data_IF_450123366392
#
_entry.id   IF_450123366392
#
_cell.length_a   1.000
_cell.length_b   1.000
_cell.length_c   1.000
_cell.angle_alpha   90.00
_cell.angle_beta   90.00
_cell.angle_gamma   90.00
#
_symmetry.space_group_name_H-M   'P 1'
#
loop_
_entity.id
_entity.type
_entity.pdbx_description
1 polymer ?
#
# COMPACT_ATOMS: atom_id res chain seq x y z
N UNK A 1 -10.44 10.60 4.26
CA UNK A 1 -10.13 9.28 3.83
C UNK A 1 -9.97 9.64 2.08
N UNK A 2 -11.01 9.96 1.82
CA UNK A 2 -10.98 10.18 0.02
C UNK A 2 -10.36 11.39 -0.43
N UNK A 3 -10.48 12.47 0.55
CA UNK A 3 -8.87 13.48 0.05
C UNK A 3 -7.37 12.76 0.25
N UNK A 4 -7.38 12.01 1.44
CA UNK A 4 -6.01 11.60 1.62
C UNK A 4 -5.92 10.29 0.31
N UNK A 5 -6.81 9.68 -0.75
CA UNK A 5 -6.57 8.96 -1.22
C UNK A 5 -6.68 9.69 -2.82
N UNK A 6 -7.05 10.92 -3.07
CA UNK A 6 -6.98 11.83 -4.01
C UNK A 6 -5.11 12.18 -3.92
N UNK A 7 -4.57 12.40 -2.88
CA UNK A 7 -3.57 13.08 -3.11
C UNK A 7 -2.43 11.83 -3.05
N UNK A 8 -2.70 10.63 -2.72
CA UNK A 8 -1.92 9.60 -2.96
C UNK A 8 -2.04 9.16 -4.10
N UNK A 9 -3.12 9.59 -5.14
CA UNK A 9 -2.88 8.95 -6.54
C UNK A 9 -2.74 9.99 -7.17
N UNK A 10 -2.48 11.12 -6.82
CA UNK A 10 -2.19 12.71 -7.61
C UNK A 10 -0.61 12.77 -7.82
N UNK A 11 -0.20 11.95 -6.47
CA UNK A 11 1.37 12.06 -5.66
C UNK A 11 1.74 10.94 -6.95
N UNK A 12 1.33 9.62 -6.65
CA UNK A 12 1.65 8.83 -7.92
C UNK A 12 1.98 8.51 -9.45
N UNK A 13 0.53 9.29 -9.70
CA UNK A 13 1.17 9.86 -11.14
C UNK A 13 1.46 11.07 -11.58
N UNK A 14 2.08 11.79 -10.54
CA UNK A 14 2.98 12.79 -10.93
C UNK A 14 4.63 11.89 -10.70
N UNK A 15 4.60 10.81 -10.24
CA UNK A 15 5.79 10.25 -9.88
C UNK A 15 6.39 9.18 -11.63
N UNK A 16 4.73 8.51 -11.71
CA UNK A 16 4.90 7.50 -12.76
C UNK A 16 4.93 8.19 -13.58
N UNK A 17 4.43 9.06 -14.43
CA UNK A 17 3.92 10.15 -15.47
C UNK A 17 4.16 12.02 -15.19
N UNK A 18 5.91 12.22 -14.71
CA UNK A 18 6.08 13.33 -14.30
C UNK A 18 5.57 14.55 -16.02
N UNK A 19 5.77 14.05 -17.48
CA UNK A 19 5.09 14.84 -18.21
C UNK A 19 4.02 15.09 -18.33
N UNK A 20 2.66 14.62 -17.61
CA UNK A 20 1.67 14.58 -17.85
C UNK A 20 1.21 15.94 -16.86
N UNK A 21 0.18 16.70 -17.78
CA UNK A 21 -0.46 17.94 -17.04
C UNK A 21 -1.36 17.63 -16.47
N UNK A 22 -1.21 17.58 -15.44
CA UNK A 22 -2.18 16.74 -14.09
C UNK A 22 -3.38 18.43 -14.00
N UNK A 23 -3.19 19.45 -13.90
CA UNK A 23 -3.50 20.75 -13.67
C UNK A 23 -4.68 21.01 -15.73
N UNK A 24 -4.53 20.25 -16.31
CA UNK A 24 -5.22 20.31 -17.44
C UNK A 24 -6.29 19.36 -17.60
N UNK A 25 -5.77 18.30 -16.18
CA UNK A 25 -7.31 16.62 -16.32
C UNK A 25 -8.35 17.24 -15.39
N UNK A 26 -7.51 18.40 -14.57
CA UNK A 26 -8.24 18.62 -13.25
C UNK A 26 -9.28 19.58 -13.97
N UNK A 27 -9.34 20.42 -14.69
CA UNK A 27 -9.89 21.98 -15.33
C UNK A 27 -10.72 21.00 -16.24
N UNK A 28 -10.60 19.92 -17.39
CA UNK A 28 -11.34 18.85 -18.20
C UNK A 28 -12.26 18.49 -17.08
N UNK A 29 -11.93 17.86 -15.88
CA UNK A 29 -12.94 17.19 -14.77
C UNK A 29 -13.66 17.76 -14.32
N UNK A 30 -13.75 18.95 -13.50
CA UNK A 30 -14.43 19.73 -13.02
C UNK A 30 -15.44 20.69 -14.13
N UNK A 31 -15.16 20.36 -15.34
CA UNK A 31 -16.40 21.02 -16.53
C UNK A 31 -16.77 19.98 -16.69
N UNK A 32 -16.82 18.37 -16.20
CA UNK A 32 -17.74 16.99 -16.94
C UNK A 32 -18.28 17.27 -15.85
N UNK A 33 -17.89 17.58 -14.57
CA UNK A 33 -18.24 16.86 -12.84
C UNK A 33 -19.55 18.44 -12.72
N UNK A 34 -19.26 19.43 -13.01
CA UNK A 34 -19.92 20.39 -12.73
C UNK A 34 -21.63 20.11 -13.86
N UNK A 35 -21.07 19.94 -15.15
CA UNK A 35 -22.50 19.20 -16.33
C UNK A 35 -23.10 18.04 -15.58
N UNK A 36 -22.71 17.13 -15.47
CA UNK A 36 -23.20 15.76 -14.33
C UNK A 36 -24.34 16.62 -12.96
N UNK A 37 -23.30 17.13 -12.31
CA UNK A 37 -23.81 17.52 -10.76
C UNK A 37 -25.09 18.12 -11.28
N UNK A 38 -25.03 18.92 -12.02
CA UNK A 38 -25.71 20.36 -12.18
C UNK A 38 -27.51 19.79 -12.91
N UNK A 39 -27.15 18.32 -13.80
CA UNK A 39 -28.17 17.44 -14.28
C UNK A 39 -28.40 16.23 -13.50
N UNK A 40 -27.68 16.45 -11.99
CA UNK A 40 -28.14 15.21 -10.90
C UNK A 40 -28.39 13.75 -11.62
N UNK A 41 -26.99 14.02 -12.75
CA UNK A 41 -26.59 12.18 -13.23
C UNK A 41 -25.56 11.89 -12.71
N UNK A 42 -24.76 12.58 -11.66
CA UNK A 42 -23.25 12.04 -11.02
C UNK A 42 -23.91 10.90 -10.10
N UNK A 43 -23.04 9.61 -10.79
CA UNK A 43 -23.13 8.40 -9.67
C UNK A 43 -22.76 8.36 -7.77
N UNK A 44 -23.97 8.15 -7.70
CA UNK A 44 -23.98 8.24 -5.77
C UNK A 44 -24.18 8.82 -4.77
N UNK A 45 -24.36 10.35 -6.22
CA UNK A 45 -25.57 11.99 -5.82
C UNK A 45 -26.62 11.92 -6.00
N UNK A 46 -26.96 10.92 -6.92
CA UNK A 46 -28.59 10.96 -7.10
C UNK A 46 -29.18 11.21 -6.12
N UNK A 47 -30.30 12.42 -5.55
CA UNK A 47 -31.16 12.69 -4.97
C UNK A 47 -32.25 11.29 -4.25
N UNK A 48 -32.09 10.36 -4.78
CA UNK A 48 -32.92 8.79 -4.76
C UNK A 48 -32.39 7.51 -4.67
N UNK A 49 -31.80 7.59 -3.39
CA UNK A 49 -31.32 6.33 -2.80
C UNK A 49 -31.70 5.71 -1.58
N UNK A 50 -31.62 6.97 -0.79
CA UNK A 50 -31.18 7.10 0.81
C UNK A 50 -33.06 7.91 1.28
N UNK A 51 -34.02 8.07 0.42
CA UNK A 51 -35.01 9.25 0.76
C UNK A 51 -36.34 7.87 0.30
N UNK A 52 -36.13 6.20 0.23
CA UNK A 52 -37.27 5.49 -0.20
C UNK A 52 -37.92 5.29 1.58
N UNK A 53 -37.12 5.32 2.61
CA UNK A 53 -37.48 5.59 3.69
C UNK A 53 -38.31 6.96 4.22
N UNK A 54 -37.75 8.08 3.66
CA UNK A 54 -38.36 9.19 3.98
C UNK A 54 -39.84 9.66 3.43
N UNK A 55 -39.88 8.93 2.61
CA UNK A 55 -41.27 9.01 1.82
C UNK A 55 -43.08 8.81 3.44
N UNK A 56 -41.88 8.87 4.90
CA UNK A 56 -43.71 8.83 5.28
C UNK A 56 -43.90 10.33 5.44
N UNK A 57 -43.06 11.31 4.87
CA UNK A 57 -43.71 12.86 5.09
C UNK A 57 -44.60 13.50 3.46
N UNK A 58 -45.54 12.58 3.53
CA UNK A 58 -46.54 13.15 2.45
C UNK A 58 -47.75 13.95 3.29
N UNK A 59 -47.97 15.22 2.61
CA UNK A 59 -48.56 16.35 3.70
C UNK A 59 -50.32 15.73 3.86
N UNK A 60 -50.55 15.60 5.29
CA UNK A 60 -51.48 14.79 5.75
C UNK A 60 -52.48 16.19 4.80
N UNK A 61 -53.45 15.91 4.64
CA UNK A 61 -54.87 16.84 3.86
C UNK A 61 -55.37 16.63 5.52
N UNK A 62 -55.12 17.73 6.15
CA UNK A 62 -56.19 18.06 7.07
C UNK A 62 -57.70 18.54 7.30
N UNK A 63 -58.07 18.68 5.99
CA UNK A 63 -59.00 19.24 5.28
C UNK A 63 -60.00 17.65 5.70
N UNK A 64 -59.83 16.70 5.60
CA UNK A 64 -60.66 15.99 5.17
C UNK A 64 -61.14 15.00 6.84
N UNK A 65 -60.59 15.49 7.62
CA UNK A 65 -60.74 15.36 9.16
C UNK A 65 -62.01 16.54 9.72
N UNK A 66 -62.49 15.93 10.89
CA UNK A 66 -63.53 16.90 11.22
C UNK A 66 -63.56 17.08 12.49
N UNK A 67 -62.25 16.34 13.44
CA UNK A 67 -61.94 16.56 14.59
C UNK A 67 -60.74 16.13 14.69
N UNK A 68 -60.09 16.40 16.01
CA UNK A 68 -58.71 16.14 16.61
C UNK A 68 -58.60 14.39 17.01
N UNK A 69 -59.35 13.93 17.41
CA UNK A 69 -59.91 12.51 17.78
C UNK A 69 -59.46 11.99 16.61
N UNK A 70 -60.31 12.57 15.43
CA UNK A 70 -59.74 11.42 14.13
C UNK A 70 -58.26 11.45 13.32
N UNK A 71 -57.92 12.40 13.95
CA UNK A 71 -56.41 13.16 13.34
C UNK A 71 -55.50 11.82 14.46
N UNK A 72 -55.75 12.00 15.53
CA UNK A 72 -55.11 10.99 16.25
C UNK A 72 -55.14 9.46 16.69
N UNK A 73 -56.62 8.64 15.58
CA UNK A 73 -56.25 7.53 15.15
C UNK A 73 -55.67 7.00 13.93
N UNK A 74 -54.80 8.12 13.55
CA UNK A 74 -53.89 8.06 12.26
C UNK A 74 -52.35 7.35 13.60
N UNK A 75 -52.38 7.27 14.41
CA UNK A 75 -50.95 6.76 15.26
C UNK A 75 -50.09 7.76 15.12
N UNK A 76 -49.30 7.43 16.20
CA UNK A 76 -48.17 8.13 16.41
C UNK A 76 -47.21 8.79 15.30
N UNK A 77 -46.40 7.30 14.67
CA UNK A 77 -45.87 7.91 13.17
C UNK A 77 -46.37 8.97 12.23
N UNK A 78 -47.62 8.87 11.95
CA UNK A 78 -48.03 9.62 10.95
C UNK A 78 -48.56 11.08 11.44
N UNK A 79 -48.35 11.14 13.08
CA UNK A 79 -48.76 12.46 13.31
C UNK A 79 -47.28 12.84 13.76
N UNK A 80 -46.12 12.55 13.86
CA UNK A 80 -44.69 12.78 13.91
C UNK A 80 -44.33 13.26 12.64
N UNK A 81 -44.88 12.31 11.35
CA UNK A 81 -43.95 13.16 10.26
C UNK A 81 -44.91 14.25 9.38
N UNK A 82 -46.18 14.22 9.74
CA UNK A 82 -47.11 15.39 9.79
C UNK A 82 -46.77 16.51 10.11
N UNK A 83 -46.11 16.57 11.44
CA UNK A 83 -45.51 17.72 12.27
C UNK A 83 -44.32 17.88 11.82
N UNK A 84 -43.42 17.53 11.40
CA UNK A 84 -42.24 17.39 11.34
C UNK A 84 -42.51 18.03 9.78
N UNK A 85 -43.22 17.44 9.18
CA UNK A 85 -43.32 18.36 7.79
C UNK A 85 -43.84 19.77 7.64
N UNK A 86 -44.45 20.06 8.68
CA UNK A 86 -45.00 21.09 8.75
C UNK A 86 -44.01 22.22 9.87
N UNK A 87 -43.04 21.53 10.35
CA UNK A 87 -41.65 22.23 11.20
C UNK A 87 -42.50 22.60 12.48
N UNK A 88 -43.26 21.96 13.14
CA UNK A 88 -44.23 22.05 14.03
C UNK A 88 -43.02 21.15 15.42
N UNK A 89 -43.06 21.27 16.52
CA UNK A 89 -42.80 20.47 17.53
C UNK A 89 -43.45 19.50 17.49
N UNK A 90 -42.82 18.14 17.79
CA UNK A 90 -43.24 16.67 18.16
C UNK A 90 -43.04 16.38 19.29
N UNK A 91 -43.21 17.10 20.24
CA UNK A 91 -43.05 16.40 21.46
C UNK A 91 -44.46 16.48 22.70
N UNK A 92 -44.40 15.72 22.98
CA UNK A 92 -46.02 14.96 23.88
C UNK A 92 -46.58 13.72 24.09
N UNK A 93 -47.65 13.91 24.45
CA UNK A 93 -48.80 12.53 24.02
C UNK A 93 -49.25 12.91 22.39
N UNK A 94 -49.89 11.45 22.36
CA UNK A 94 -50.50 11.52 20.75
C UNK A 94 -51.66 12.18 20.63
N UNK A 95 -52.30 12.45 21.93
CA UNK A 95 -53.32 13.71 21.80
C UNK A 95 -52.86 15.22 21.53
N UNK A 96 -51.71 15.64 22.22
CA UNK A 96 -50.93 16.99 22.72
C UNK A 96 -50.50 16.69 20.92
N UNK A 97 -49.95 16.17 20.18
CA UNK A 97 -49.91 16.24 18.63
C UNK A 97 -51.06 15.90 17.77
N UNK A 98 -51.63 15.69 18.01
CA UNK A 98 -53.43 15.64 17.10
C UNK A 98 -53.78 17.21 16.87
N UNK A 99 -54.05 17.38 18.12
CA UNK A 99 -54.47 19.03 18.57
C UNK A 99 -53.45 20.02 17.80
N UNK A 100 -51.99 19.69 18.09
CA UNK A 100 -51.33 20.69 17.87
C UNK A 100 -50.98 20.81 16.38
N UNK A 101 -51.02 19.53 15.46
CA UNK A 101 -51.73 19.30 14.36
C UNK A 101 -52.82 20.09 13.74
N UNK A 102 -53.95 19.66 14.10
CA UNK A 102 -55.62 20.11 13.95
C UNK A 102 -55.49 21.62 13.93
N UNK A 103 -54.87 21.78 14.85
CA UNK A 103 -54.88 23.54 15.36
C UNK A 103 -54.51 24.53 14.13
N UNK A 104 -53.44 24.31 13.45
CA UNK A 104 -52.87 24.60 12.18
C UNK A 104 -53.60 24.48 10.85
N UNK A 105 -54.86 23.71 11.06
CA UNK A 105 -55.57 23.07 9.91
C UNK A 105 -56.14 24.36 9.08
N UNK A 106 -55.72 24.68 7.92
CA UNK A 106 -56.59 26.01 7.22
C UNK A 106 -55.90 27.40 7.38
N UNK A 107 -54.56 27.32 8.32
CA UNK A 107 -53.76 28.56 8.61
C UNK A 107 -52.58 28.58 7.33
N UNK A 108 -52.36 29.34 7.30
CA UNK A 108 -50.65 29.76 6.23
C UNK A 108 -49.42 29.83 7.07
N UNK A 109 -48.17 29.40 6.59
CA UNK A 109 -47.06 29.42 7.56
C UNK A 109 -46.48 30.68 8.00
N UNK A 110 -47.55 31.82 7.85
CA UNK A 110 -47.16 32.98 8.25
C UNK A 110 -47.80 33.43 9.77
N UNK A 111 -49.19 32.69 9.58
CA UNK A 111 -50.22 33.09 10.59
C UNK A 111 -50.11 31.79 12.31
N UNK A 112 -49.44 31.03 12.15
CA UNK A 112 -48.75 29.80 12.65
C UNK A 112 -47.78 30.66 13.85
N UNK A 113 -47.95 30.34 15.44
CA UNK A 113 -47.35 31.08 16.84
C UNK A 113 -45.59 30.56 16.41
N UNK A 114 -44.86 31.40 16.14
CA UNK A 114 -43.21 31.17 16.43
C UNK A 114 -42.56 30.24 17.18
N UNK A 115 -43.34 30.28 18.72
CA UNK A 115 -43.53 29.56 20.27
C UNK A 115 -43.74 27.99 19.71
N UNK A 116 -44.68 27.81 18.57
CA UNK A 116 -45.08 26.29 18.11
C UNK A 116 -44.40 26.02 16.94
N UNK A 117 -43.53 26.31 15.88
CA UNK A 117 -42.13 25.92 15.36
C UNK A 117 -41.24 25.25 16.43
N UNK A 118 -40.51 24.07 15.50
CA UNK A 118 -39.21 24.25 15.94
C UNK A 118 -38.61 24.70 15.71
N UNK A 119 -37.63 25.20 16.89
CA UNK A 119 -35.92 25.79 16.86
C UNK A 119 -35.32 25.29 15.48
N UNK A 120 -35.07 26.14 14.43
CA UNK A 120 -34.15 25.26 13.97
C UNK A 120 -34.20 25.98 11.72
N UNK A 121 -35.62 27.06 11.63
CA UNK A 121 -35.45 27.41 10.38
C UNK A 121 -36.32 28.80 10.71
N UNK A 122 -35.81 29.62 11.48
CA UNK A 122 -36.68 30.76 11.22
C UNK A 122 -35.69 31.75 11.92
N UNK A 123 -34.68 32.49 11.26
CA UNK A 123 -33.90 33.42 11.96
C UNK A 123 -33.17 34.01 10.62
N UNK A 124 -33.30 34.87 9.96
CA UNK A 124 -33.18 35.94 8.98
C UNK A 124 -31.25 36.14 9.14
N UNK A 125 -30.30 35.61 7.99
CA UNK A 125 -28.87 36.16 7.98
C UNK A 125 -27.59 35.36 8.34
N UNK A 126 -27.98 34.27 8.82
CA UNK A 126 -26.62 33.49 9.06
C UNK A 126 -27.00 32.07 8.13
N UNK A 127 -25.44 31.30 6.97
CA UNK A 127 -25.95 30.58 6.27
C UNK A 127 -26.15 29.49 7.05
N UNK A 128 -27.67 28.99 6.59
CA UNK A 128 -28.13 27.75 7.22
C UNK A 128 -27.06 26.64 6.80
N UNK A 129 -26.92 25.42 8.10
CA UNK A 129 -26.49 24.53 8.10
C UNK A 129 -26.43 23.91 6.84
N UNK A 130 -27.71 23.85 6.64
CA UNK A 130 -28.27 22.76 5.05
C UNK A 130 -27.68 23.89 4.03
N UNK A 131 -27.29 24.65 3.64
CA UNK A 131 -26.29 24.99 2.83
C UNK A 131 -25.04 24.69 2.98
N UNK A 132 -24.49 25.04 3.79
CA UNK A 132 -22.91 24.62 4.09
C UNK A 132 -22.68 22.73 3.68
N UNK A 133 -24.20 22.38 4.24
CA UNK A 133 -23.66 20.58 3.82
C UNK A 133 -23.83 20.66 2.64
N UNK A 134 -24.76 21.32 1.98
CA UNK A 134 -24.53 21.06 0.05
C UNK A 134 -23.28 22.02 -0.07
N UNK A 135 -22.79 22.78 -0.29
CA UNK A 135 -21.23 22.80 -0.67
C UNK A 135 -20.32 21.86 0.20
N UNK A 136 -20.35 21.44 0.66
CA UNK A 136 -19.47 20.36 1.35
C UNK A 136 -19.35 19.48 0.88
N UNK A 137 -21.04 19.03 0.41
CA UNK A 137 -21.00 17.66 -0.81
C UNK A 137 -20.93 17.99 -1.79
N UNK A 138 -20.95 18.85 -2.51
CA UNK A 138 -20.38 19.38 -3.74
C UNK A 138 -18.69 19.52 -3.93
N UNK A 139 -17.99 19.80 -2.96
CA UNK A 139 -16.54 19.43 -2.69
C UNK A 139 -16.61 17.80 -2.79
N UNK A 140 -16.96 17.34 -1.84
CA UNK A 140 -16.51 16.09 -1.75
C UNK A 140 -16.87 15.09 -2.74
N UNK A 141 -17.82 15.42 -3.56
CA UNK A 141 -18.38 14.78 -4.89
C UNK A 141 -17.64 15.32 -6.16
N UNK A 142 -17.34 16.43 -6.22
CA UNK A 142 -15.79 16.71 -6.95
C UNK A 142 -14.33 16.24 -6.69
N UNK A 143 -13.94 15.60 -5.61
CA UNK A 143 -13.27 15.11 -5.25
C UNK A 143 -13.29 13.18 -5.78
N UNK A 144 -14.19 13.07 -5.43
CA UNK A 144 -14.84 11.36 -6.29
C UNK A 144 -14.29 11.58 -7.53
N UNK A 145 -15.35 12.54 -8.30
CA UNK A 145 -14.95 12.77 -9.41
C UNK A 145 -13.30 12.93 -10.31
N UNK A 146 -12.55 13.46 -9.13
CA UNK A 146 -10.92 12.90 -9.70
C UNK A 146 -10.48 11.72 -9.48
N UNK A 147 -11.02 11.26 -8.57
CA UNK A 147 -10.58 10.18 -8.25
C UNK A 147 -10.94 9.01 -9.32
N UNK A 148 -12.07 8.95 -9.92
CA UNK A 148 -12.83 8.24 -10.90
C UNK A 148 -11.88 8.32 -12.06
N UNK A 149 -11.67 9.69 -12.16
CA UNK A 149 -10.75 9.88 -13.52
C UNK A 149 -9.20 9.19 -13.17
N UNK A 150 -8.48 9.47 -12.62
CA UNK A 150 -7.63 8.98 -11.45
C UNK A 150 -7.16 7.52 -11.96
N UNK A 151 -8.09 7.06 -11.26
CA UNK A 151 -8.62 5.72 -11.39
C UNK A 151 -8.69 4.85 -13.03
N UNK A 152 -9.10 5.34 -13.72
CA UNK A 152 -8.86 5.23 -15.24
C UNK A 152 -7.73 5.62 -15.95
N UNK A 153 -7.12 6.43 -15.67
CA UNK A 153 -5.79 6.79 -16.26
C UNK A 153 -4.89 5.58 -15.73
N UNK A 154 -4.79 5.37 -13.98
CA UNK A 154 -4.24 4.29 -13.65
C UNK A 154 -4.76 3.12 -13.73
N UNK A 155 -5.33 2.47 -14.76
CA UNK A 155 -5.88 1.46 -14.17
C UNK A 155 -5.20 0.03 -14.97
N UNK A 156 -4.38 0.13 -15.20
CA UNK A 156 -2.98 -0.50 -15.42
C UNK A 156 -2.72 -1.16 -14.39
N UNK A 157 -1.75 -0.24 -13.60
CA UNK A 157 -1.28 -0.38 -12.65
C UNK A 157 -2.26 -0.70 -11.25
N UNK A 158 -3.53 -0.48 -11.22
CA UNK A 158 -4.77 -0.78 -10.27
C UNK A 158 -4.68 -2.59 -10.54
N UNK A 159 -4.48 -2.59 -12.39
CA UNK A 159 -4.87 -4.52 -12.33
C UNK A 159 -3.69 -4.99 -11.84
N UNK A 160 -2.62 -4.80 -12.09
CA UNK A 160 -1.25 -5.09 -11.69
C UNK A 160 -0.94 -4.99 -9.95
N UNK A 161 -1.47 -4.16 -9.61
CA UNK A 161 -1.38 -4.75 -8.05
C UNK A 161 -2.52 -5.11 -7.26
N UNK A 162 -3.45 -5.49 -7.75
CA UNK A 162 -4.65 -6.31 -7.83
C UNK A 162 -3.94 -8.17 -7.86
N UNK A 163 -3.52 -8.13 -9.41
CA UNK A 163 -2.48 -9.48 -9.23
C UNK A 163 -1.55 -9.89 -8.55
N UNK A 164 -0.62 -8.80 -7.75
CA UNK A 164 0.56 -8.97 -6.86
C UNK A 164 -0.54 -9.53 -5.58
N UNK A 165 -1.56 -8.54 -5.11
CA UNK A 165 -2.08 -9.31 -4.20
C UNK A 165 -2.73 -10.47 -4.13
N UNK A 166 -3.55 -10.82 -5.35
CA UNK A 166 -3.99 -12.32 -5.61
C UNK A 166 -2.51 -13.33 -5.30
N UNK A 167 -1.81 -12.93 -6.14
CA UNK A 167 -0.31 -13.85 -6.02
C UNK A 167 0.12 -13.52 -4.53
N UNK A 168 0.53 -12.79 -3.92
CA UNK A 168 0.73 -13.08 -2.64
C UNK A 168 -0.25 -13.68 -1.61
N UNK A 169 -1.37 -14.02 -1.97
CA UNK A 169 -2.74 -14.21 -0.82
C UNK A 169 -2.34 -15.69 -1.07
N UNK A 170 -1.71 -16.47 -2.65
CA UNK A 170 -1.90 -18.00 -2.80
C UNK A 170 -0.26 -18.03 -2.29
N UNK A 171 0.32 -17.53 -1.87
CA UNK A 171 2.04 -18.25 -1.86
C UNK A 171 1.89 -18.70 0.08
N UNK A 172 2.98 -19.44 0.14
CA UNK A 172 2.73 -19.77 1.83
C UNK A 172 3.97 -19.51 2.14
N UNK A 173 3.90 -19.20 3.53
CA UNK A 173 4.59 -18.76 4.45
C UNK A 173 5.93 -18.23 4.38
N UNK A 174 6.72 -19.30 3.73
CA UNK A 174 8.21 -19.26 3.45
C UNK A 174 8.22 -17.79 1.70
N UNK A 175 7.49 -18.64 1.20
CA UNK A 175 7.81 -17.89 -0.59
C UNK A 175 7.29 -16.47 -0.36
N UNK A 176 6.14 -16.05 0.74
CA UNK A 176 5.78 -14.84 0.98
C UNK A 176 7.08 -13.77 2.19
N UNK A 177 8.01 -14.59 2.70
CA UNK A 177 8.98 -14.05 3.40
C UNK A 177 9.82 -13.64 2.22
N UNK A 178 10.19 -14.39 1.45
CA UNK A 178 11.08 -14.24 0.47
C UNK A 178 11.06 -12.58 -0.51
N UNK A 179 9.35 -12.82 -0.59
CA UNK A 179 9.02 -11.88 -1.88
C UNK A 179 9.12 -10.35 -0.99
N UNK A 180 8.73 -10.52 0.72
CA UNK A 180 8.67 -9.11 1.01
C UNK A 180 10.27 -8.91 1.48
N UNK A 181 11.36 -9.29 1.38
CA UNK A 181 12.65 -9.27 1.47
C UNK A 181 13.26 -8.60 -0.08
N UNK A 182 12.73 -9.82 -1.15
CA UNK A 182 13.11 -8.76 -2.56
C UNK A 182 12.47 -7.11 -2.43
N UNK A 183 11.24 -7.02 -1.78
CA UNK A 183 10.52 -5.60 -1.91
C UNK A 183 10.86 -4.81 -0.96
N UNK A 184 11.65 -5.26 -0.24
CA UNK A 184 12.36 -4.57 0.64
C UNK A 184 13.64 -3.83 0.45
N UNK A 185 14.27 -4.51 -0.14
CA UNK A 185 15.86 -4.06 -1.17
C UNK A 185 15.24 -3.53 -1.86
N UNK A 186 14.14 -3.16 -2.83
CA UNK A 186 13.92 -2.40 -3.91
C UNK A 186 13.32 -0.78 -3.31
N UNK A 187 12.99 -0.87 -1.98
CA UNK A 187 12.46 0.29 -1.62
C UNK A 187 13.50 1.14 -0.93
N UNK A 188 14.62 0.22 -0.27
CA UNK A 188 15.98 0.87 0.51
C UNK A 188 17.00 1.54 -0.95
N UNK A 189 16.81 1.16 -1.79
CA UNK A 189 17.58 1.95 -3.18
C UNK A 189 16.99 3.00 -3.75
N UNK A 190 15.63 3.08 -3.09
CA UNK A 190 15.16 4.36 -3.49
C UNK A 190 14.41 5.92 -2.90
N UNK A 191 14.63 5.56 -1.19
CA UNK A 191 14.58 6.35 0.16
C UNK A 191 15.88 6.80 -0.04
N UNK A 192 17.45 6.27 -0.25
CA UNK A 192 18.12 6.69 0.34
C UNK A 192 19.21 8.01 -0.33
N UNK A 193 18.45 8.62 -1.40
CA UNK A 193 18.59 9.52 -2.55
C UNK A 193 18.39 11.12 -2.32
N UNK A 194 17.61 11.29 -1.15
CA UNK A 194 17.40 12.68 -0.89
C UNK A 194 18.04 12.56 0.68
N UNK A 195 18.92 13.86 0.96
CA UNK A 195 19.42 13.99 2.29
C UNK A 195 20.86 13.38 2.76
N UNK A 196 22.20 13.47 2.08
CA UNK A 196 23.27 13.10 2.67
C UNK A 196 23.21 14.19 3.47
N UNK A 197 23.78 14.39 4.74
CA UNK A 197 23.60 15.38 5.66
C UNK A 197 24.90 15.89 5.53
N UNK A 198 24.95 17.35 5.06
CA UNK A 198 26.39 18.06 4.60
C UNK A 198 27.12 17.63 6.17
N UNK A 199 28.75 16.78 5.82
CA UNK A 199 29.47 15.87 6.98
C UNK A 199 30.73 16.69 6.97
N UNK A 200 30.78 17.97 7.11
CA UNK A 200 31.90 18.79 6.61
C UNK A 200 33.40 17.90 7.76
N UNK A 201 33.06 17.25 8.90
CA UNK A 201 33.97 16.81 9.60
C UNK A 201 34.24 15.30 9.30
N UNK A 202 33.82 14.21 8.19
CA UNK A 202 33.67 12.88 7.56
C UNK A 202 33.29 11.93 8.52
N UNK A 203 32.81 12.20 9.93
CA UNK A 203 32.45 11.44 10.59
C UNK A 203 31.35 10.28 10.43
N UNK A 204 31.58 9.29 10.52
CA UNK A 204 30.27 8.28 10.62
C UNK A 204 29.31 8.45 11.07
N UNK A 205 28.31 8.55 9.91
CA UNK A 205 26.76 8.57 10.42
C UNK A 205 26.52 7.17 10.89
N UNK A 206 25.81 7.47 11.95
CA UNK A 206 24.50 6.16 12.38
C UNK A 206 23.31 5.92 11.73
N UNK A 207 22.59 5.03 11.98
CA UNK A 207 21.42 4.26 11.09
C UNK A 207 20.47 5.79 11.26
N UNK A 208 20.50 6.52 12.00
CA UNK A 208 19.64 8.11 12.39
C UNK A 208 20.26 9.04 11.47
N UNK A 209 21.45 8.85 10.65
CA UNK A 209 21.99 10.33 9.96
C UNK A 209 22.92 11.05 10.43
N UNK A 210 22.76 10.81 12.10
CA UNK A 210 23.19 11.69 12.74
C UNK A 210 24.80 11.16 12.84
N UNK A 211 25.58 11.86 13.22
CA UNK A 211 27.15 11.46 13.61
C UNK A 211 27.28 11.27 15.10
N UNK A 212 27.79 10.50 14.65
CA UNK A 212 28.25 8.87 16.22
C UNK A 212 29.00 9.83 17.19
N UNK A 213 29.04 9.74 18.07
CA UNK A 213 29.35 10.03 19.58
C UNK A 213 30.75 9.51 19.87
N UNK A 214 32.20 10.30 19.88
CA UNK A 214 32.76 9.84 19.56
C UNK A 214 34.00 8.98 20.25
N UNK A 215 33.08 8.55 21.77
CA UNK A 215 33.30 7.58 22.84
C UNK A 215 33.19 6.07 22.11
N UNK A 216 31.46 6.11 21.45
CA UNK A 216 30.97 5.31 20.70
C UNK A 216 31.73 5.04 19.48
N UNK A 217 31.94 5.70 18.57
CA UNK A 217 33.07 6.00 17.57
C UNK A 217 34.10 4.71 18.05
N UNK A 218 35.33 4.89 18.84
CA UNK A 218 36.15 4.25 19.56
C UNK A 218 35.62 3.33 19.76
N UNK A 219 34.41 2.93 20.63
CA UNK A 219 33.96 1.47 21.48
C UNK A 219 33.65 0.62 20.55
N UNK A 220 33.14 0.85 19.23
CA UNK A 220 32.90 -0.06 17.92
C UNK A 220 34.04 -0.22 17.34
N UNK A 221 35.11 0.38 17.14
CA UNK A 221 36.30 0.47 16.22
C UNK A 221 36.06 0.92 14.58
N UNK A 222 34.81 1.52 14.76
CA UNK A 222 34.70 2.56 12.98
C UNK A 222 35.82 3.20 13.21
N UNK A 223 36.54 3.61 13.54
CA UNK A 223 38.16 4.17 13.59
C UNK A 223 38.78 3.58 12.80
N UNK A 224 39.00 2.20 12.54
CA UNK A 224 39.68 1.35 12.13
C UNK A 224 39.21 0.99 10.73
N UNK A 225 40.17 1.48 9.52
CA UNK A 225 39.76 1.25 8.53
C UNK A 225 40.31 -0.12 7.91
N UNK A 226 39.77 -1.25 7.39
CA UNK A 226 40.08 -2.23 6.56
C UNK A 226 39.75 -2.02 5.14
N UNK A 227 40.76 -2.65 4.27
CA UNK A 227 40.54 -2.60 2.86
C UNK A 227 40.49 -4.15 2.20
N UNK A 228 39.65 -4.31 1.36
CA UNK A 228 39.75 -5.44 1.02
C UNK A 228 39.74 -5.41 -0.67
N UNK A 229 41.01 -6.19 -0.68
CA UNK A 229 41.32 -6.30 -2.89
C UNK A 229 40.02 -6.82 -3.26
N UNK A 230 39.90 -7.99 -3.08
CA UNK A 230 38.78 -8.74 -4.02
C UNK A 230 37.57 -7.72 -4.04
N UNK A 231 37.49 -6.19 -3.51
CA UNK A 231 36.30 -5.69 -3.60
C UNK A 231 36.65 -4.64 -4.07
N UNK A 232 37.66 -4.52 -5.55
CA UNK A 232 38.10 -3.33 -5.74
C UNK A 232 38.70 -2.45 -4.36
N UNK A 233 39.60 -3.08 -3.55
CA UNK A 233 40.64 -1.91 -3.09
C UNK A 233 39.49 -0.97 -2.06
N UNK A 234 38.23 -1.53 -1.47
CA UNK A 234 36.82 -0.92 -1.00
C UNK A 234 37.42 -0.65 0.11
N UNK A 235 37.48 -0.07 1.34
CA UNK A 235 37.51 0.51 2.27
C UNK A 235 36.22 0.85 2.93
N UNK A 236 36.74 -0.47 4.42
CA UNK A 236 35.40 -0.50 5.30
C UNK A 236 35.79 0.05 6.73
N UNK A 237 34.40 0.35 7.59
CA UNK A 237 34.97 1.25 8.71
C UNK A 237 34.47 0.41 9.43
N UNK A 238 35.22 -0.15 10.19
CA UNK A 238 35.44 -0.97 11.69
C UNK A 238 34.91 -2.83 11.34
N UNK A 239 36.19 -3.29 12.14
CA UNK A 239 35.80 -4.66 12.32
C UNK A 239 34.46 -5.11 12.26
N UNK A 240 33.31 -4.73 12.25
CA UNK A 240 32.07 -5.83 12.40
C UNK A 240 31.47 -5.48 11.06
N UNK A 241 31.69 -4.30 10.39
CA UNK A 241 31.17 -3.81 9.08
C UNK A 241 32.28 -4.88 8.18
N UNK A 242 33.49 -4.88 8.34
CA UNK A 242 34.40 -5.38 7.63
C UNK A 242 34.45 -7.14 7.82
N UNK A 243 33.22 -7.89 8.73
CA UNK A 243 32.92 -9.20 9.22
C UNK A 243 31.90 -9.76 8.42
N UNK A 244 30.80 -8.61 8.27
CA UNK A 244 29.77 -8.62 7.49
C UNK A 244 29.79 -8.75 5.40
N UNK A 245 30.95 -8.16 5.46
CA UNK A 245 31.09 -7.86 3.94
C UNK A 245 31.87 -9.32 3.13
N UNK A 246 31.81 -9.74 3.85
CA UNK A 246 32.37 -11.39 2.57
C UNK A 246 31.02 -12.30 2.77
N UNK A 247 29.66 -11.82 3.31
CA UNK A 247 28.51 -12.25 2.63
C UNK A 247 27.95 -11.39 2.10
N UNK A 248 27.97 -9.70 1.75
CA UNK A 248 27.87 -8.94 1.02
C UNK A 248 27.87 -9.49 -0.65
N UNK A 249 26.63 -8.74 -1.60
CA UNK A 249 26.82 -8.93 -2.76
C UNK A 249 28.10 -8.84 -3.34
N UNK A 250 28.64 -7.39 -3.34
CA UNK A 250 30.07 -7.03 -3.37
C UNK A 250 31.25 -8.30 -3.71
N UNK A 251 31.16 -8.61 -2.58
CA UNK A 251 32.44 -9.42 -2.50
C UNK A 251 32.33 -10.46 -3.02
N UNK A 252 30.60 -11.35 -3.04
CA UNK A 252 30.05 -12.40 -3.80
C UNK A 252 30.45 -12.51 -5.30
N UNK A 253 30.39 -10.83 -5.71
CA UNK A 253 30.58 -10.93 -7.29
C UNK A 253 31.69 -10.79 -7.71
N UNK A 254 32.81 -10.21 -6.91
CA UNK A 254 34.29 -10.08 -7.02
C UNK A 254 34.69 -11.77 -6.40
N UNK A 255 34.14 -12.67 -5.92
CA UNK A 255 34.77 -13.88 -5.91
C UNK A 255 34.42 -14.37 -7.39
N UNK A 256 33.12 -14.29 -8.11
CA UNK A 256 32.82 -14.88 -8.65
C UNK A 256 33.25 -14.35 -9.80
N UNK A 257 34.05 -13.46 -10.31
CA UNK A 257 34.47 -12.71 -11.19
C UNK A 257 35.95 -13.33 -11.03
N UNK A 258 36.19 -13.99 -10.23
CA UNK A 258 37.84 -14.81 -10.00
C UNK A 258 37.45 -16.52 -10.38
N UNK A 259 36.15 -16.81 -10.45
CA UNK A 259 35.71 -17.92 -10.57
C UNK A 259 36.00 -18.86 -9.68
N UNK A 260 35.48 -18.20 -8.16
CA UNK A 260 36.09 -19.22 -7.16
C UNK A 260 34.69 -19.10 -6.07
N UNK A 261 34.06 -20.19 -5.26
CA UNK A 261 32.74 -20.18 -5.18
C UNK A 261 32.64 -19.52 -3.63
N UNK A 262 31.97 -18.18 -2.95
CA UNK A 262 32.32 -18.33 -1.93
C UNK A 262 31.61 -18.71 -1.03
N UNK A 263 32.25 -19.46 -0.25
CA UNK A 263 32.34 -20.15 0.62
C UNK A 263 32.69 -19.92 2.21
N UNK A 264 32.61 -20.05 2.83
CA UNK A 264 33.30 -20.32 4.50
C UNK A 264 34.56 -20.66 4.83
N UNK A 265 35.45 -20.95 3.89
CA UNK A 265 36.99 -21.23 3.42
C UNK A 265 37.40 -20.00 3.12
N UNK A 266 36.71 -19.08 2.52
CA UNK A 266 37.42 -17.99 2.29
C UNK A 266 36.76 -16.54 3.35
N UNK A 267 36.18 -16.61 4.19
CA UNK A 267 35.89 -15.76 5.13
C UNK A 267 37.65 -15.42 5.83
N UNK A 268 37.59 -13.81 6.14
CA UNK A 268 39.15 -13.21 6.12
C UNK A 268 40.21 -13.25 5.29
N UNK A 269 39.83 -13.92 3.59
CA UNK A 269 40.68 -13.62 2.63
C UNK A 269 40.04 -12.22 2.12
N UNK A 270 41.74 -11.11 1.90
CA UNK A 270 41.05 -10.15 1.47
C UNK A 270 41.75 -10.06 0.17
N UNK A 271 43.18 -10.77 0.05
CA UNK A 271 44.05 -10.41 -1.53
C UNK A 271 43.40 -12.09 -1.92
N UNK A 272 43.79 -11.18 -3.58
CA UNK A 272 43.02 -11.70 -4.88
C UNK A 272 44.43 -12.85 -4.80
N UNK A 273 45.27 -12.78 -4.66
CA UNK A 273 47.01 -14.20 -5.07
C UNK A 273 46.31 -14.56 -3.69
N UNK A 274 46.04 -14.64 -2.60
CA UNK A 274 45.82 -15.79 -1.23
C UNK A 274 44.69 -16.51 -1.67
N UNK A 275 43.45 -15.66 -2.27
CA UNK A 275 42.12 -16.70 -2.36
C UNK A 275 42.36 -17.53 -3.75
N UNK A 276 43.67 -17.30 -4.42
CA UNK A 276 43.47 -18.48 -5.73
C UNK A 276 44.40 -19.29 -5.52
N UNK A 277 45.14 -18.81 -4.05
CA UNK A 277 46.27 -20.31 -4.13
C UNK A 277 45.43 -21.26 -3.01
N UNK A 278 44.53 -20.85 -2.04
CA UNK A 278 43.47 -21.00 -1.52
C UNK A 278 43.17 -22.47 -2.01
N UNK A 279 42.41 -22.03 -3.25
CA UNK A 279 41.19 -22.22 -3.97
C UNK A 279 42.24 -23.60 -4.90
N UNK A 280 43.35 -23.23 -5.12
CA UNK A 280 43.95 -24.41 -6.03
C UNK A 280 44.28 -25.32 -4.76
N UNK A 281 44.55 -25.42 -3.61
CA UNK A 281 45.22 -25.97 -2.49
C UNK A 281 43.57 -26.98 -2.11
N UNK A 282 42.59 -26.19 -2.39
CA UNK A 282 41.33 -26.82 -2.02
C UNK A 282 40.56 -27.62 -3.47
N UNK A 283 40.56 -27.65 -4.06
CA UNK A 283 40.49 -28.02 -5.61
C UNK A 283 41.22 -29.37 -5.92
N UNK A 284 42.82 -29.21 -5.34
CA UNK A 284 43.33 -30.45 -5.10
C UNK A 284 43.09 -31.33 -3.82
N UNK A 285 42.70 -31.17 -2.66
CA UNK A 285 42.41 -31.84 -1.74
C UNK A 285 40.46 -32.60 -2.52
N UNK A 286 40.09 -32.03 -2.51
CA UNK A 286 38.38 -32.02 -2.89
C UNK A 286 38.72 -33.17 -4.31
N UNK A 287 39.52 -32.87 -5.23
CA UNK A 287 39.87 -33.93 -6.46
C UNK A 287 40.63 -35.37 -5.98
N UNK A 288 41.05 -35.68 -5.33
CA UNK A 288 41.83 -36.22 -4.76
C UNK A 288 41.00 -37.53 -3.61
N UNK A 289 39.88 -36.67 -3.18
CA UNK A 289 38.87 -37.20 -1.97
C UNK A 289 37.95 -37.34 -3.39
N UNK A 290 37.52 -36.82 -4.57
CA UNK A 290 36.52 -37.32 -4.86
C UNK A 290 36.30 -38.50 -5.80
N UNK A 291 35.98 -39.79 -5.33
CA UNK A 291 35.97 -41.16 -5.69
C UNK A 291 35.55 -40.96 -7.50
N UNK A 292 36.38 -41.40 -8.20
CA UNK A 292 36.38 -41.56 -9.89
C UNK A 292 35.72 -42.79 -10.14
N UNK A 293 34.15 -43.41 -10.10
CA UNK A 293 33.66 -44.58 -10.20
C UNK A 293 34.57 -45.41 -11.90
N UNK A 294 34.71 -44.33 -12.40
CA UNK A 294 35.55 -44.76 -14.43
C UNK A 294 37.20 -45.86 -13.79
N UNK A 295 37.62 -44.89 -13.07
CA UNK A 295 38.56 -45.53 -12.77
C UNK A 295 38.88 -46.58 -11.24
N UNK A 296 38.23 -45.52 -10.41
CA UNK A 296 38.47 -46.39 -9.28
C UNK A 296 37.46 -47.93 -8.99
N UNK A 297 36.54 -47.73 -9.55
CA UNK A 297 35.40 -48.78 -9.77
C UNK A 297 35.55 -50.32 -10.03
N UNK A 298 36.11 -51.48 -9.90
CA UNK A 298 36.75 -52.68 -10.55
C UNK A 298 35.91 -53.65 -10.38
N UNK A 299 35.72 -53.91 -11.71
CA UNK A 299 34.96 -54.70 -12.32
C UNK A 299 35.75 -56.49 -12.48
N UNK A 300 34.98 -57.61 -12.18
CA UNK A 300 35.53 -58.60 -12.54
C UNK A 300 34.99 -59.36 -13.97
N UNK A 301 35.82 -59.68 -14.32
CA UNK A 301 35.21 -60.66 -15.82
C UNK A 301 35.72 -61.97 -15.88
N UNK A 302 34.32 -62.53 -16.58
CA UNK A 302 33.84 -64.25 -16.65
C UNK A 302 35.37 -65.08 -16.29
N UNK A 303 36.83 -64.46 -16.77
CA UNK A 303 38.12 -65.45 -16.65
C UNK A 303 38.82 -64.63 -15.21
N UNK A 304 38.21 -64.10 -14.45
CA UNK A 304 38.39 -63.47 -12.92
C UNK A 304 39.46 -62.58 -12.97
N UNK A 305 39.32 -61.81 -14.03
CA UNK A 305 40.67 -61.00 -14.05
C UNK A 305 39.95 -59.40 -13.61
N UNK A 306 39.92 -59.11 -12.84
CA UNK A 306 40.03 -57.53 -12.28
C UNK A 306 40.67 -56.17 -12.84
N UNK A 307 39.42 -55.79 -14.05
CA UNK A 307 39.63 -54.35 -14.59
C UNK A 307 38.78 -53.38 -14.22
N UNK A 308 39.72 -51.87 -14.74
CA UNK A 308 38.56 -50.60 -13.67
C UNK A 308 37.53 -50.76 -14.26
N UNK A 309 35.98 -50.27 -14.22
CA UNK A 309 34.91 -50.08 -14.97
C UNK A 309 34.94 -49.49 -16.55
N UNK A 310 35.69 -48.76 -16.85
CA UNK A 310 35.98 -48.03 -17.67
C UNK A 310 36.88 -48.93 -18.69
N UNK A 311 37.54 -49.64 -18.37
CA UNK A 311 38.42 -50.68 -19.33
C UNK A 311 37.34 -51.92 -19.62
N UNK A 312 36.65 -51.95 -18.90
CA UNK A 312 35.54 -53.30 -18.66
C UNK A 312 34.56 -52.72 -19.33
N UNK A 313 33.55 -51.61 -20.05
CA UNK A 313 32.94 -50.87 -21.02
C UNK A 313 33.84 -51.37 -21.75
N UNK A 314 34.74 -50.57 -22.27
CA UNK A 314 35.43 -50.92 -23.56
C UNK A 314 35.52 -51.75 -23.98
N UNK A 315 36.13 -53.08 -23.26
CA UNK A 315 36.14 -54.20 -23.59
C UNK A 315 34.64 -54.91 -23.84
N UNK A 316 34.02 -54.59 -23.27
CA UNK A 316 32.47 -55.29 -23.46
C UNK A 316 31.94 -54.59 -24.69
N UNK A 317 32.34 -53.00 -24.92
CA UNK A 317 31.85 -52.76 -26.35
C UNK A 317 32.44 -53.23 -27.78
N UNK A 318 33.61 -53.44 -27.64
CA UNK A 318 34.65 -54.74 -28.27
C UNK A 318 34.38 -55.82 -28.80
N UNK A 319 33.39 -56.35 -27.64
CA UNK A 319 33.08 -58.22 -27.89
C UNK A 319 34.45 -58.68 -27.72
N UNK A 320 34.76 -58.41 -26.04
CA UNK A 320 36.15 -59.35 -26.12
C UNK A 320 35.37 -59.57 -24.42
N UNK A 321 34.86 -59.93 -23.82
CA UNK A 321 34.40 -60.04 -22.62
C UNK A 321 33.53 -61.52 -22.55
#
# INVERSE_FOLDING_TARGET
>A
YVEALLTYLAEYLARVKPLFEFNKLNEETYIEFEKQWNSAAFPGWQKDAGSALANVGAPLDLSAFSSWEEVASLGLDRLKSALIALGLKCGGTLEERAQRLFSVRGKSANEIDPSMLAKGRGARGVPSAANNEIERNKEIGFIEAQIYKLSELLSEQRAATKENIERKQARTEGEREESDEEAAVVESESEDEDDIPYNPKNLPLGWDGKPIPYWLYKLHGLNISYTCEICGNYVYKGPKAFQLHFAEWRHAHGMRCLGIPNTAHFANVTQIEDAVKLWNKLKGQKSLERFVADNEEEYEDTMGNVVNKKTYEDLRRQGLL
#
